data_IF_920909130282
#
_entry.id   IF_920909130282
#
_cell.length_a   1.000
_cell.length_b   1.000
_cell.length_c   1.000
_cell.angle_alpha   90.00
_cell.angle_beta   90.00
_cell.angle_gamma   90.00
#
_symmetry.space_group_name_H-M   'P 1'
#
loop_
_entity.id
_entity.type
_entity.pdbx_description
1 polymer ?
#
# COMPACT_ATOMS: atom_id res chain seq x y z
N UNK A 1 30.95 16.01 33.43
CA UNK A 1 31.64 14.67 32.27
C UNK A 1 31.27 15.54 30.91
N UNK A 2 32.10 15.61 30.25
CA UNK A 2 32.36 15.58 28.63
C UNK A 2 31.04 14.77 27.95
N UNK A 3 30.35 15.29 27.04
CA UNK A 3 29.18 14.82 26.51
C UNK A 3 29.56 14.71 25.29
N UNK A 4 30.02 14.14 24.64
CA UNK A 4 30.55 14.11 23.27
C UNK A 4 28.96 14.87 22.53
N UNK A 5 29.34 15.75 21.59
CA UNK A 5 28.19 16.16 20.61
C UNK A 5 27.76 15.19 19.43
N UNK A 6 26.66 14.90 18.92
CA UNK A 6 26.85 13.89 18.30
C UNK A 6 26.91 14.21 16.81
N UNK A 7 26.92 15.77 16.42
CA UNK A 7 27.35 16.83 15.62
C UNK A 7 28.72 16.45 15.26
N UNK A 8 29.96 16.55 16.32
CA UNK A 8 31.45 16.57 16.31
C UNK A 8 31.73 15.26 15.79
N UNK A 9 30.45 14.63 16.12
CA UNK A 9 31.18 12.80 15.88
C UNK A 9 30.74 12.52 14.56
N UNK A 10 29.87 13.46 13.98
CA UNK A 10 29.53 12.97 12.15
C UNK A 10 30.48 14.26 11.47
N UNK A 11 30.79 14.79 12.43
CA UNK A 11 32.07 15.74 11.46
C UNK A 11 33.72 15.46 11.76
N UNK A 12 33.71 14.52 12.58
CA UNK A 12 35.04 13.64 12.77
C UNK A 12 34.66 12.48 12.17
N UNK A 13 33.83 11.78 12.20
CA UNK A 13 33.32 10.12 11.33
C UNK A 13 33.10 10.86 9.90
N UNK A 14 34.06 9.79 8.54
CA UNK A 14 33.93 9.55 7.79
C UNK A 14 32.58 9.29 7.16
N UNK A 15 32.06 8.71 7.91
CA UNK A 15 30.62 7.97 7.47
C UNK A 15 29.34 8.25 8.33
N UNK A 16 28.32 8.89 7.46
CA UNK A 16 27.06 9.12 7.70
C UNK A 16 26.72 7.86 7.76
N UNK A 17 25.96 7.57 8.87
CA UNK A 17 25.07 6.58 9.18
C UNK A 17 23.43 6.42 9.25
N UNK A 18 23.04 7.79 8.98
CA UNK A 18 21.91 8.20 8.84
C UNK A 18 20.66 7.87 7.76
N UNK A 19 19.97 6.89 8.04
CA UNK A 19 18.99 6.22 6.70
C UNK A 19 17.69 7.17 6.95
N UNK A 20 16.95 7.47 5.80
CA UNK A 20 15.69 8.26 6.15
C UNK A 20 14.89 7.08 5.76
N UNK A 21 13.47 7.07 6.92
CA UNK A 21 12.59 6.60 5.89
C UNK A 21 11.30 7.48 5.77
N UNK A 22 11.19 7.47 4.07
CA UNK A 22 10.41 8.64 3.45
C UNK A 22 9.38 8.69 3.11
N UNK A 23 8.10 8.66 3.97
CA UNK A 23 6.80 7.95 3.72
C UNK A 23 5.90 9.38 2.91
N UNK A 24 5.86 9.01 1.80
CA UNK A 24 4.88 9.13 0.69
C UNK A 24 3.50 9.51 0.88
N UNK A 25 2.76 10.96 1.05
CA UNK A 25 1.16 10.65 1.08
C UNK A 25 0.56 10.37 2.40
N UNK A 26 1.31 10.34 3.35
CA UNK A 26 0.72 10.13 4.86
C UNK A 26 -0.18 11.02 5.33
N UNK A 27 0.65 12.26 5.22
CA UNK A 27 -0.57 13.35 5.64
C UNK A 27 -1.89 13.52 5.00
N UNK A 28 -2.47 13.21 4.04
CA UNK A 28 -3.17 13.32 3.25
C UNK A 28 -4.09 12.01 3.94
N UNK A 29 -4.06 11.27 4.64
CA UNK A 29 -4.66 9.70 5.11
C UNK A 29 -5.00 9.97 7.22
N UNK A 30 -5.55 9.72 7.02
CA UNK A 30 -5.52 9.99 8.75
C UNK A 30 -5.02 9.42 9.93
N UNK A 31 -4.60 8.07 9.31
CA UNK A 31 -3.90 6.93 10.06
C UNK A 31 -2.88 6.64 9.33
N UNK A 32 -1.79 6.19 10.10
CA UNK A 32 -0.53 4.98 9.45
C UNK A 32 -1.80 3.96 10.12
N UNK A 33 -1.67 2.99 8.97
CA UNK A 33 -2.36 1.67 8.84
C UNK A 33 -1.43 0.52 9.67
N UNK A 34 -1.93 -0.30 10.31
CA UNK A 34 -1.12 -1.85 10.61
C UNK A 34 -0.35 -2.35 9.82
N UNK A 35 -0.52 -2.16 8.52
CA UNK A 35 0.60 -2.67 7.44
C UNK A 35 1.93 -1.98 7.18
N UNK A 36 1.51 -0.50 7.04
CA UNK A 36 2.69 -0.16 7.33
C UNK A 36 3.32 0.29 8.34
N UNK A 37 2.53 0.15 9.37
CA UNK A 37 3.12 -0.29 10.88
C UNK A 37 4.26 -1.12 10.74
N UNK A 38 3.73 -2.58 10.55
CA UNK A 38 4.77 -3.33 10.38
C UNK A 38 5.76 -3.28 9.55
N UNK A 39 5.85 -2.29 8.08
CA UNK A 39 7.09 -2.45 7.81
C UNK A 39 7.40 -1.31 8.45
N UNK A 40 7.55 -0.51 9.07
CA UNK A 40 7.97 0.65 9.74
C UNK A 40 9.16 -0.10 11.26
N UNK A 41 8.25 -0.67 11.74
CA UNK A 41 8.63 -1.82 12.90
C UNK A 41 9.77 -2.59 12.60
N UNK A 42 9.83 -3.16 10.92
CA UNK A 42 10.73 -3.91 10.77
C UNK A 42 12.20 -3.29 10.46
N UNK A 43 11.68 -1.59 10.21
CA UNK A 43 13.05 -0.97 9.64
C UNK A 43 13.61 -0.19 10.80
N UNK A 44 12.76 -0.30 11.90
CA UNK A 44 13.43 0.17 13.32
C UNK A 44 14.49 -0.95 14.21
N UNK A 45 13.49 -2.17 13.99
CA UNK A 45 13.96 -3.40 14.36
C UNK A 45 15.30 -3.43 13.72
N UNK A 46 15.65 -3.09 12.61
CA UNK A 46 17.24 -3.51 11.95
C UNK A 46 18.02 -2.41 12.47
N UNK A 47 17.91 -1.06 12.60
CA UNK A 47 18.20 -0.14 12.77
C UNK A 47 19.23 -0.21 14.81
N UNK A 48 18.44 -0.77 15.23
CA UNK A 48 18.39 -1.14 16.70
C UNK A 48 19.84 -2.10 16.68
N UNK A 49 19.54 -3.28 15.56
CA UNK A 49 20.56 -3.96 15.80
C UNK A 49 22.09 -4.09 14.95
N UNK A 50 21.83 -2.67 14.29
CA UNK A 50 22.91 -2.57 13.18
C UNK A 50 23.77 -1.29 13.48
N UNK A 51 23.60 -0.62 14.49
CA UNK A 51 24.07 0.67 14.75
C UNK A 51 24.21 1.44 13.70
N UNK A 52 23.07 1.82 12.78
CA UNK A 52 22.14 2.68 12.42
C UNK A 52 21.35 3.79 12.57
N UNK A 53 21.69 5.16 12.26
CA UNK A 53 20.29 5.90 12.47
C UNK A 53 19.35 6.22 11.20
N UNK A 54 18.31 6.19 12.06
CA UNK A 54 17.13 6.46 11.38
C UNK A 54 16.25 7.75 11.35
N UNK A 55 15.86 8.67 10.83
CA UNK A 55 15.36 9.56 10.70
C UNK A 55 13.48 9.39 9.85
N UNK A 56 12.61 9.75 10.38
CA UNK A 56 10.99 9.77 9.40
C UNK A 56 11.23 11.34 8.87
N UNK A 57 10.75 11.27 7.47
CA UNK A 57 10.74 12.64 6.83
C UNK A 57 9.27 12.31 6.33
N UNK A 58 8.48 13.05 6.08
CA UNK A 58 7.13 12.80 5.44
C UNK A 58 6.50 13.80 4.64
N UNK A 59 6.23 13.30 3.59
CA UNK A 59 6.78 14.41 2.17
C UNK A 59 5.20 13.94 1.82
N UNK A 60 5.15 14.95 0.59
CA UNK A 60 3.54 14.99 -0.32
C UNK A 60 4.26 14.92 -1.24
N UNK A 61 3.09 15.51 -2.43
CA UNK A 61 3.11 15.58 -3.66
C UNK A 61 3.80 17.00 -4.07
N UNK A 62 3.29 18.24 -3.04
CA UNK A 62 3.69 19.62 -3.26
C UNK A 62 5.45 19.66 -2.91
N UNK A 63 5.77 18.92 -1.54
CA UNK A 63 7.07 19.09 -1.19
C UNK A 63 8.03 18.69 -2.14
N UNK A 64 7.57 17.17 -2.72
CA UNK A 64 8.13 16.92 -4.13
C UNK A 64 8.87 17.75 -5.16
N UNK A 65 7.57 18.37 -5.56
CA UNK A 65 7.73 19.70 -6.53
C UNK A 65 8.61 20.70 -6.12
N UNK A 66 8.57 21.23 -4.83
CA UNK A 66 9.28 21.78 -4.20
C UNK A 66 11.00 21.95 -3.71
N UNK A 67 10.92 20.87 -3.53
CA UNK A 67 12.27 20.50 -3.21
C UNK A 67 13.13 18.60 -3.61
N UNK A 68 13.52 18.79 -4.52
CA UNK A 68 14.64 17.53 -4.99
C UNK A 68 15.09 16.49 -3.87
N UNK A 69 14.96 15.52 -4.08
CA UNK A 69 15.61 14.59 -3.36
C UNK A 69 17.19 14.59 -2.82
N UNK A 70 17.94 15.10 -3.86
CA UNK A 70 19.13 15.58 -3.13
C UNK A 70 19.14 16.45 -1.93
N UNK A 71 18.31 17.61 -2.44
CA UNK A 71 18.27 18.72 -1.09
C UNK A 71 17.63 18.02 -0.25
N UNK A 72 16.52 17.48 -0.21
CA UNK A 72 16.11 16.27 1.49
C UNK A 72 17.37 15.80 1.91
N UNK A 73 17.75 15.25 0.86
CA UNK A 73 19.04 14.23 1.79
C UNK A 73 20.22 15.25 1.76
N UNK A 74 20.38 16.08 1.46
CA UNK A 74 21.34 17.69 2.13
C UNK A 74 21.19 18.26 3.26
N UNK A 75 19.99 18.55 3.31
CA UNK A 75 19.36 19.56 4.43
C UNK A 75 19.48 18.56 5.71
N UNK A 76 18.89 16.80 6.16
CA UNK A 76 18.42 16.42 6.57
C UNK A 76 20.13 15.21 7.08
N UNK A 77 21.21 15.62 6.27
CA UNK A 77 21.97 14.44 6.35
C UNK A 77 21.66 13.48 6.30
N UNK A 78 21.51 12.99 5.48
CA UNK A 78 20.44 11.52 5.06
C UNK A 78 21.97 10.57 4.42
N UNK A 79 21.87 9.73 4.33
CA UNK A 79 23.38 8.63 3.59
C UNK A 79 22.74 7.95 2.52
N UNK A 80 21.36 7.23 2.79
CA UNK A 80 20.61 6.57 1.66
C UNK A 80 18.72 6.91 2.77
N UNK A 81 18.12 6.17 1.47
CA UNK A 81 16.56 6.56 2.33
C UNK A 81 15.96 5.52 1.17
N UNK A 82 15.01 4.23 2.43
CA UNK A 82 13.93 3.67 2.38
C UNK A 82 12.71 4.74 2.12
N UNK A 83 11.94 4.74 0.98
CA UNK A 83 10.68 5.18 0.40
C UNK A 83 9.42 4.70 0.26
N UNK A 84 8.43 4.79 0.80
CA UNK A 84 7.10 4.27 1.29
C UNK A 84 6.19 5.28 0.15
N UNK A 85 4.94 4.21 -0.17
CA UNK A 85 3.79 5.18 -0.24
C UNK A 85 4.13 6.35 -1.41
N UNK A 86 5.19 6.16 -2.49
CA UNK A 86 5.24 6.82 -3.49
C UNK A 86 3.96 6.21 -4.72
N UNK A 87 3.49 7.46 -5.37
CA UNK A 87 2.78 7.29 -6.70
C UNK A 87 3.47 7.19 -7.64
N UNK A 88 2.58 6.50 -8.88
CA UNK A 88 3.84 6.72 -10.34
C UNK A 88 3.42 7.87 -10.74
N UNK A 89 2.91 8.75 -10.71
CA UNK A 89 2.64 10.33 -11.00
C UNK A 89 3.35 11.15 -9.78
N UNK A 90 4.51 10.58 -8.91
CA UNK A 90 5.30 11.56 -7.90
C UNK A 90 6.62 11.84 -8.50
N UNK A 91 7.18 13.25 -8.37
CA UNK A 91 8.12 13.87 -9.02
C UNK A 91 9.76 13.01 -8.66
N UNK A 92 9.41 12.21 -7.84
CA UNK A 92 10.36 12.03 -6.39
C UNK A 92 10.70 10.72 -7.43
N UNK A 93 9.93 9.77 -8.58
CA UNK A 93 9.83 8.76 -9.55
C UNK A 93 10.83 9.20 -10.79
N UNK A 94 10.99 10.32 -11.05
CA UNK A 94 12.33 10.51 -11.76
C UNK A 94 12.96 11.12 -11.62
N UNK A 95 13.24 11.79 -10.32
CA UNK A 95 14.52 12.45 -9.60
C UNK A 95 15.53 11.35 -8.96
N UNK A 96 14.71 9.91 -8.36
CA UNK A 96 15.38 8.98 -8.01
C UNK A 96 16.10 8.50 -8.67
N UNK A 97 15.29 8.06 -10.13
CA UNK A 97 16.21 7.51 -11.10
C UNK A 97 17.74 7.78 -11.59
N UNK A 98 17.86 9.27 -11.17
CA UNK A 98 19.11 10.26 -11.27
C UNK A 98 19.88 10.25 -10.14
N UNK A 99 19.35 9.93 -9.08
CA UNK A 99 19.90 10.13 -7.41
C UNK A 99 21.40 9.30 -7.38
N UNK A 100 22.15 10.02 -6.67
CA UNK A 100 23.66 9.52 -6.15
C UNK A 100 23.66 9.00 -5.01
N UNK A 101 22.32 9.28 -4.31
CA UNK A 101 21.80 8.49 -2.70
C UNK A 101 21.27 7.20 -2.96
N UNK A 102 21.86 5.77 -2.25
CA UNK A 102 21.64 5.27 -2.22
C UNK A 102 19.94 4.88 -1.99
N UNK A 103 19.06 3.75 -2.42
CA UNK A 103 17.50 4.07 -1.97
C UNK A 103 16.99 2.72 -2.19
N UNK A 104 16.26 2.39 -1.59
CA UNK A 104 15.25 1.47 -1.24
C UNK A 104 13.95 2.28 -1.49
N UNK A 105 13.04 1.60 -3.12
CA UNK A 105 11.37 1.49 -2.83
C UNK A 105 10.63 0.85 -2.68
N UNK A 106 9.91 1.08 -1.84
CA UNK A 106 8.46 -0.01 -2.08
C UNK A 106 7.62 -0.14 -2.16
N UNK A 107 6.98 -1.04 -2.56
CA UNK A 107 5.65 -1.34 -3.01
C UNK A 107 5.72 -0.45 -4.84
N UNK A 108 6.57 0.16 -5.48
CA UNK A 108 7.07 0.86 -6.84
C UNK A 108 8.29 0.90 -7.31
N UNK A 109 8.28 0.42 -8.43
CA UNK A 109 9.90 -0.26 -9.06
C UNK A 109 10.24 1.16 -10.00
N UNK A 110 11.76 1.79 -9.48
CA UNK A 110 11.77 2.72 -10.03
C UNK A 110 13.07 2.87 -10.89
N UNK A 111 13.48 2.80 -11.64
CA UNK A 111 14.66 2.26 -12.70
C UNK A 111 16.14 3.24 -12.02
N UNK A 112 17.15 2.96 -11.69
CA UNK A 112 18.20 3.63 -12.03
C UNK A 112 19.49 3.03 -10.95
N UNK A 113 21.17 3.47 -11.24
CA UNK A 113 21.61 2.56 -10.94
C UNK A 113 22.17 2.83 -9.03
N UNK A 114 21.20 3.48 -8.54
CA UNK A 114 21.71 3.79 -6.91
C UNK A 114 20.12 3.65 -6.42
N UNK A 115 18.91 2.58 -7.12
CA UNK A 115 17.99 2.05 -6.45
C UNK A 115 17.72 0.64 -6.70
N UNK A 116 17.27 0.58 -5.79
CA UNK A 116 16.76 -0.90 -5.92
C UNK A 116 15.01 -0.89 -5.01
N UNK A 117 14.49 -2.06 -5.71
CA UNK A 117 12.97 -1.93 -4.79
C UNK A 117 12.48 -3.16 -4.33
N UNK A 118 11.64 -3.03 -2.98
CA UNK A 118 11.12 -4.43 -2.34
C UNK A 118 9.87 -4.00 -3.05
N UNK A 119 9.42 -5.52 -3.20
CA UNK A 119 7.69 -5.51 -4.03
C UNK A 119 7.21 -7.12 -3.89
N UNK A 120 6.35 -7.20 -3.95
CA UNK A 120 5.75 -8.78 -4.03
C UNK A 120 5.60 -8.84 -5.41
N UNK A 121 4.78 -10.28 -5.62
CA UNK A 121 4.34 -10.45 -7.23
C UNK A 121 2.57 -10.53 -7.36
N UNK A 122 2.42 -8.94 -7.14
CA UNK A 122 0.62 -8.96 -7.03
C UNK A 122 0.05 -8.97 -8.03
N UNK A 123 0.37 -8.77 -9.39
CA UNK A 123 0.08 -9.66 -10.32
C UNK A 123 -0.35 -11.40 -9.86
N UNK A 124 0.04 -12.15 -10.07
CA UNK A 124 0.33 -13.23 -9.56
C UNK A 124 -0.64 -14.04 -8.53
N UNK A 125 -0.35 -12.70 -7.28
CA UNK A 125 -1.35 -13.13 -5.65
C UNK A 125 -2.91 -12.63 -6.62
N UNK A 126 -3.36 -12.06 -7.12
CA UNK A 126 -4.54 -11.36 -7.62
C UNK A 126 -4.82 -12.05 -8.38
N UNK A 127 -4.29 -12.28 -9.40
CA UNK A 127 -4.60 -13.88 -10.49
C UNK A 127 -4.80 -15.43 -9.75
N UNK A 128 -4.08 -15.74 -8.51
CA UNK A 128 -4.09 -16.67 -7.62
C UNK A 128 -6.17 -16.86 -6.95
N UNK A 129 -5.76 -15.39 -6.21
CA UNK A 129 -7.06 -15.09 -5.77
C UNK A 129 -8.22 -14.63 -5.99
N UNK A 130 -8.19 -14.63 -7.48
CA UNK A 130 -9.46 -14.33 -8.34
C UNK A 130 -9.96 -15.71 -8.52
N UNK A 131 -8.46 -16.66 -8.88
CA UNK A 131 -8.76 -17.94 -9.49
C UNK A 131 -9.52 -18.57 -8.53
N UNK A 132 -8.90 -18.44 -6.99
CA UNK A 132 -10.09 -19.29 -5.85
C UNK A 132 -11.56 -18.97 -5.94
N UNK A 133 -11.68 -17.51 -6.27
CA UNK A 133 -13.15 -17.38 -5.96
C UNK A 133 -13.92 -17.74 -7.14
N UNK A 134 -13.35 -17.70 -8.22
CA UNK A 134 -13.62 -18.98 -9.59
C UNK A 134 -14.20 -19.93 -8.72
N UNK A 135 -13.21 -21.00 -8.54
CA UNK A 135 -12.97 -21.96 -8.66
C UNK A 135 -14.10 -22.36 -7.20
N UNK A 136 -14.51 -21.53 -6.39
CA UNK A 136 -15.78 -21.65 -5.52
C UNK A 136 -17.14 -21.33 -6.17
N UNK A 137 -16.64 -20.95 -7.54
CA UNK A 137 -18.11 -20.83 -7.88
C UNK A 137 -18.43 -19.66 -8.52
N UNK A 138 -17.90 -18.18 -7.82
CA UNK A 138 -18.23 -17.11 -7.88
C UNK A 138 -17.96 -16.77 -9.39
N UNK A 139 -19.20 -15.76 -10.31
CA UNK A 139 -18.81 -15.28 -11.18
C UNK A 139 -19.17 -13.66 -11.56
N UNK A 140 -19.87 -13.16 -10.70
CA UNK A 140 -20.30 -11.70 -10.07
C UNK A 140 -18.80 -11.19 -9.14
N UNK A 141 -17.99 -10.45 -9.10
CA UNK A 141 -17.11 -10.57 -8.47
C UNK A 141 -16.98 -8.73 -8.97
N UNK A 142 -17.04 -8.32 -7.79
CA UNK A 142 -17.08 -6.84 -7.51
C UNK A 142 -15.04 -6.46 -7.02
N UNK A 143 -14.43 -5.84 -7.50
CA UNK A 143 -13.50 -5.77 -6.90
C UNK A 143 -13.49 -3.93 -5.61
N UNK A 144 -12.85 -4.37 -4.82
CA UNK A 144 -12.59 -2.69 -3.52
C UNK A 144 -11.48 -2.94 -4.48
N UNK A 145 -11.02 -1.46 -4.74
CA UNK A 145 -9.72 -1.23 -5.30
C UNK A 145 -9.13 -0.07 -4.48
N UNK A 146 -7.88 -0.47 -4.18
CA UNK A 146 -7.00 0.77 -3.79
C UNK A 146 -6.34 2.10 -4.31
N UNK A 147 -5.25 3.05 -3.97
CA UNK A 147 -5.11 4.03 -4.19
C UNK A 147 -4.91 4.11 -5.79
N UNK A 148 -5.96 4.54 -6.76
CA UNK A 148 -5.41 4.31 -8.51
C UNK A 148 -3.98 4.60 -8.76
N UNK A 149 -3.45 5.34 -8.41
CA UNK A 149 -1.85 5.25 -8.90
C UNK A 149 -0.86 4.89 -7.91
N UNK A 150 -1.31 3.90 -6.91
CA UNK A 150 -0.83 2.91 -6.55
C UNK A 150 -0.34 1.62 -7.37
N UNK A 151 1.45 1.65 -7.43
CA UNK A 151 1.51 0.68 -8.40
C UNK A 151 0.85 -1.06 -8.35
N UNK A 152 1.01 -1.49 -6.64
CA UNK A 152 0.42 -2.41 -6.02
C UNK A 152 -1.18 -2.50 -6.72
N UNK A 153 -2.24 -1.38 -6.24
CA UNK A 153 -3.45 -1.22 -6.88
C UNK A 153 -3.19 -1.70 -8.18
N UNK A 154 -2.88 -1.18 -9.25
CA UNK A 154 -2.34 -1.11 -10.27
C UNK A 154 -2.26 -3.02 -11.27
N UNK A 155 -1.24 -3.41 -10.16
CA UNK A 155 -0.71 -4.89 -10.41
C UNK A 155 -1.47 -5.70 -9.90
N UNK A 156 -2.30 -5.58 -8.68
CA UNK A 156 -3.68 -6.68 -8.47
C UNK A 156 -4.67 -6.36 -9.12
N UNK A 157 -5.20 -5.60 -9.77
CA UNK A 157 -6.28 -5.31 -10.95
C UNK A 157 -5.74 -5.91 -12.20
N UNK A 158 -4.37 -6.12 -12.63
CA UNK A 158 -4.04 -6.72 -13.69
C UNK A 158 -4.91 -8.44 -13.80
N UNK A 159 -4.09 -8.78 -12.49
CA UNK A 159 -4.01 -10.33 -12.04
C UNK A 159 -5.52 -10.47 -11.81
N UNK A 160 -6.45 -9.86 -11.44
CA UNK A 160 -7.85 -10.07 -11.61
C UNK A 160 -8.26 -10.24 -12.56
N UNK A 161 -7.84 -9.53 -13.65
CA UNK A 161 -8.28 -9.16 -15.28
C UNK A 161 -7.84 -10.19 -16.02
N UNK A 162 -6.36 -11.14 -15.06
CA UNK A 162 -6.19 -11.80 -16.11
C UNK A 162 -6.83 -13.35 -16.02
N UNK A 163 -6.97 -13.87 -14.72
CA UNK A 163 -8.04 -14.95 -13.91
C UNK A 163 -9.41 -14.81 -14.49
N UNK A 164 -10.08 -13.43 -14.58
CA UNK A 164 -11.46 -13.30 -15.45
C UNK A 164 -11.31 -13.68 -16.50
N UNK A 165 -10.44 -12.87 -17.62
CA UNK A 165 -10.50 -13.41 -18.71
C UNK A 165 -9.99 -14.83 -19.27
N UNK A 166 -9.21 -15.43 -19.03
CA UNK A 166 -8.68 -16.99 -18.61
C UNK A 166 -9.86 -17.66 -18.25
N UNK A 167 -10.85 -17.22 -17.37
CA UNK A 167 -11.94 -18.20 -17.12
C UNK A 167 -13.49 -17.55 -18.21
N UNK A 168 -13.19 -16.55 -19.04
CA UNK A 168 -14.16 -15.92 -20.26
C UNK A 168 -15.51 -15.58 -19.51
N UNK A 169 -14.81 -14.36 -18.38
CA UNK A 169 -15.43 -13.67 -17.11
C UNK A 169 -15.04 -12.30 -17.60
N UNK A 170 -16.10 -11.61 -17.28
CA UNK A 170 -15.95 -9.84 -17.81
C UNK A 170 -16.14 -9.46 -16.26
N UNK A 171 -14.97 -8.20 -16.61
CA UNK A 171 -14.87 -7.25 -15.19
C UNK A 171 -15.05 -6.20 -15.37
N UNK A 172 -16.64 -5.68 -15.42
CA UNK A 172 -17.03 -4.17 -16.00
C UNK A 172 -16.35 -3.38 -14.81
N UNK A 173 -16.12 -2.16 -15.82
CA UNK A 173 -15.81 -1.19 -14.99
C UNK A 173 -16.64 -0.57 -13.73
N UNK A 174 -17.90 -0.92 -13.47
CA UNK A 174 -19.01 -0.51 -12.66
C UNK A 174 -18.87 -1.49 -11.58
N UNK A 175 -17.92 -2.66 -11.46
CA UNK A 175 -17.61 -3.41 -10.69
C UNK A 175 -16.47 -3.04 -9.90
N UNK A 176 -15.98 -1.96 -10.34
CA UNK A 176 -14.94 -1.74 -9.03
C UNK A 176 -14.96 -0.44 -8.19
N UNK A 177 -15.29 -0.82 -7.24
CA UNK A 177 -14.91 0.44 -6.33
C UNK A 177 -13.21 1.39 -5.48
N UNK A 178 -13.29 2.03 -6.26
CA UNK A 178 -12.02 3.11 -5.99
C UNK A 178 -12.10 3.89 -4.56
N UNK A 179 -10.95 3.53 -3.80
CA UNK A 179 -10.94 4.12 -2.56
C UNK A 179 -9.20 4.40 -2.18
N UNK A 180 -8.96 4.87 -1.28
CA UNK A 180 -7.49 4.73 -1.31
C UNK A 180 -6.94 4.42 0.11
N UNK A 181 -7.48 2.83 -0.11
CA UNK A 181 -7.13 1.83 1.01
C UNK A 181 -7.42 2.61 2.36
N UNK A 182 -8.55 3.10 2.61
CA UNK A 182 -9.63 3.40 3.54
C UNK A 182 -10.31 2.46 3.84
N UNK A 183 -10.70 1.91 5.01
CA UNK A 183 -11.70 0.65 5.90
C UNK A 183 -13.04 1.45 5.31
N UNK A 184 -13.05 3.28 6.00
CA UNK A 184 -14.56 3.99 5.69
C UNK A 184 -15.25 3.64 4.29
N UNK A 185 -13.86 4.43 3.56
CA UNK A 185 -14.33 4.61 1.91
C UNK A 185 -14.84 3.15 1.27
N UNK A 186 -14.21 2.25 1.82
CA UNK A 186 -14.95 0.73 1.26
C UNK A 186 -15.86 1.00 1.99
N UNK A 187 -16.27 0.68 3.15
CA UNK A 187 -17.80 0.86 3.83
C UNK A 187 -19.17 1.58 2.98
N UNK A 188 -18.31 2.78 2.86
CA UNK A 188 -19.24 3.49 1.95
C UNK A 188 -19.67 3.56 0.65
N UNK A 189 -18.12 2.78 0.04
CA UNK A 189 -18.61 2.77 -1.43
C UNK A 189 -19.10 1.02 -1.37
N UNK A 190 -19.27 0.25 -0.78
CA UNK A 190 -19.95 -0.60 -0.76
C UNK A 190 -21.50 -0.10 -0.60
N UNK A 191 -22.40 0.69 0.18
CA UNK A 191 -22.87 0.68 0.00
C UNK A 191 -23.68 1.60 -1.00
N UNK A 192 -22.94 2.63 -1.35
CA UNK A 192 -22.77 3.61 -3.29
C UNK A 192 -23.24 2.43 -4.35
N UNK A 193 -22.66 1.35 -4.07
CA UNK A 193 -22.29 0.41 -5.15
C UNK A 193 -23.55 -0.16 -5.47
N UNK A 194 -24.41 -0.76 -4.08
CA UNK A 194 -25.61 -1.15 -3.83
C UNK A 194 -26.71 -0.29 -4.00
N UNK A 195 -26.77 0.96 -4.25
CA UNK A 195 -27.54 2.22 -4.80
C UNK A 195 -28.20 1.74 -6.09
N UNK A 196 -27.37 1.52 -7.09
CA UNK A 196 -27.21 1.56 -8.42
C UNK A 196 -27.26 0.30 -8.89
N UNK A 197 -26.89 -0.36 -8.21
CA UNK A 197 -27.10 -2.33 -8.57
C UNK A 197 -27.72 -2.76 -7.46
N UNK A 198 -28.45 -4.04 -8.78
CA UNK A 198 -29.44 -5.10 -7.79
C UNK A 198 -28.53 -6.22 -6.62
N UNK A 199 -29.19 -6.10 -5.94
CA UNK A 199 -28.28 -7.59 -5.32
C UNK A 199 -27.48 -8.69 -5.75
N UNK A 200 -28.36 -8.80 -6.76
CA UNK A 200 -27.55 -10.20 -7.87
C UNK A 200 -26.88 -9.94 -7.97
N UNK A 201 -26.53 -8.61 -8.73
CA UNK A 201 -25.34 -8.01 -9.40
C UNK A 201 -23.57 -8.73 -9.09
N UNK A 202 -23.95 -8.98 -7.89
CA UNK A 202 -22.46 -9.50 -6.77
C UNK A 202 -22.60 -10.55 -6.09
N UNK A 203 -21.64 -11.37 -6.05
CA UNK A 203 -21.73 -12.99 -5.29
C UNK A 203 -20.38 -12.83 -4.21
N UNK A 204 -19.25 -11.88 -4.66
CA UNK A 204 -17.84 -11.97 -3.92
C UNK A 204 -17.41 -10.66 -4.36
N UNK A 205 -16.87 -10.35 -3.11
CA UNK A 205 -16.03 -9.10 -3.27
C UNK A 205 -14.29 -9.18 -2.83
N UNK A 206 -13.99 -9.04 -3.77
CA UNK A 206 -12.21 -8.97 -3.90
C UNK A 206 -11.59 -8.18 -3.08
N UNK A 207 -11.32 -7.81 -2.37
CA UNK A 207 -10.37 -6.55 -1.42
C UNK A 207 -9.18 -6.87 -1.66
N UNK A 208 -8.62 -5.40 -2.28
CA UNK A 208 -7.36 -5.14 -2.35
C UNK A 208 -5.94 -5.03 -0.99
N UNK A 209 -7.13 -5.04 -0.21
CA UNK A 209 -6.18 -5.24 1.44
C UNK A 209 -7.13 -5.38 2.45
N UNK A 210 -7.12 -5.76 3.47
CA UNK A 210 -7.72 -6.68 4.82
C UNK A 210 -8.52 -5.24 5.23
N UNK A 211 -8.03 -3.95 5.33
CA UNK A 211 -8.57 -2.52 5.76
C UNK A 211 -9.75 -2.81 4.74
N UNK A 212 -9.64 -2.77 4.00
CA UNK A 212 -10.80 -2.84 2.84
C UNK A 212 -11.53 -4.12 2.56
N UNK A 213 -11.43 -4.77 2.86
CA UNK A 213 -12.05 -6.04 3.04
C UNK A 213 -13.36 -6.52 4.74
N UNK A 214 -12.42 -5.42 5.47
CA UNK A 214 -13.19 -4.99 7.00
C UNK A 214 -14.10 -3.85 6.49
N UNK A 215 -13.78 -3.21 6.18
CA UNK A 215 -14.62 -2.02 5.74
C UNK A 215 -15.67 -2.40 4.34
N UNK A 216 -15.48 -3.53 3.92
CA UNK A 216 -16.67 -4.11 3.06
C UNK A 216 -17.89 -4.95 3.82
N UNK A 217 -16.92 -5.51 4.89
CA UNK A 217 -18.05 -6.28 5.28
C UNK A 217 -18.93 -5.26 6.52
N UNK A 218 -18.76 -4.30 6.70
CA UNK A 218 -19.10 -3.65 7.34
C UNK A 218 -20.19 -2.98 7.18
N UNK A 219 -20.19 -2.54 5.43
CA UNK A 219 -20.68 -2.24 4.92
C UNK A 219 -22.22 -2.66 4.23
N UNK A 220 -21.68 -4.21 4.17
CA UNK A 220 -22.96 -4.99 3.69
C UNK A 220 -23.59 -5.59 5.25
N UNK A 221 -22.87 -5.48 6.48
CA UNK A 221 -23.81 -5.54 7.32
C UNK A 221 -24.80 -4.43 7.52
N UNK A 222 -24.51 -3.10 7.44
CA UNK A 222 -25.38 -2.28 7.65
C UNK A 222 -26.65 -2.33 6.67
N UNK A 223 -26.26 -2.79 5.11
CA UNK A 223 -27.15 -3.10 4.42
C UNK A 223 -28.27 -4.26 4.77
N UNK A 224 -28.14 -5.10 6.35
CA UNK A 224 -28.51 -6.06 6.48
C UNK A 224 -28.18 -7.57 5.67
N UNK A 225 -26.89 -7.20 4.98
CA UNK A 225 -27.14 -8.45 4.43
C UNK A 225 -25.55 -9.41 5.32
N UNK A 226 -25.25 -11.15 5.05
CA UNK A 226 -24.47 -11.64 6.15
C UNK A 226 -23.11 -12.17 4.87
N UNK A 227 -22.28 -11.83 5.59
CA UNK A 227 -20.94 -12.82 5.23
C UNK A 227 -20.91 -13.64 6.40
N UNK A 228 -20.53 -15.00 5.28
CA UNK A 228 -19.86 -15.41 3.96
C UNK A 228 -21.33 -15.83 3.48
N UNK A 229 -22.41 -15.91 4.33
CA UNK A 229 -23.67 -16.18 3.55
C UNK A 229 -24.34 -16.15 2.24
N UNK A 230 -24.84 -14.63 2.27
CA UNK A 230 -25.38 -14.06 1.14
C UNK A 230 -23.60 -12.92 -0.04
N UNK A 231 -22.93 -12.81 0.53
CA UNK A 231 -21.56 -12.50 0.13
C UNK A 231 -20.07 -13.17 0.60
N UNK A 232 -19.64 -13.84 -0.30
CA UNK A 232 -17.95 -13.73 -0.10
C UNK A 232 -17.71 -12.67 0.08
N UNK A 233 -16.61 -12.54 1.01
CA UNK A 233 -15.48 -11.26 1.50
C UNK A 233 -14.29 -12.18 1.05
N UNK A 234 -12.91 -11.18 0.53
CA UNK A 234 -11.25 -11.85 0.49
C UNK A 234 -10.75 -10.29 0.91
N UNK A 235 -9.87 -10.71 1.66
CA UNK A 235 -8.56 -9.12 2.36
C UNK A 235 -7.46 -10.00 1.68
N UNK A 236 -6.26 -8.85 1.56
CA UNK A 236 -4.77 -8.95 1.34
C UNK A 236 -4.22 -8.25 2.45
N UNK A 237 -2.74 -8.78 2.69
CA UNK A 237 -2.14 -8.67 3.58
C UNK A 237 -1.92 -9.91 4.75
N UNK A 238 -2.91 -9.95 5.29
CA UNK A 238 -2.96 -11.11 7.01
C UNK A 238 -2.62 -10.50 7.83
N UNK A 239 -3.00 -9.42 8.11
CA UNK A 239 -3.06 -8.85 9.38
C UNK A 239 -3.89 -9.30 10.45
N UNK A 240 -3.15 -9.37 11.80
CA UNK A 240 -3.65 -9.97 13.08
C UNK A 240 -4.97 -9.55 13.10
N UNK A 241 -5.37 -8.34 12.82
CA UNK A 241 -6.68 -7.69 12.95
C UNK A 241 -7.60 -8.48 12.29
N UNK A 242 -7.58 -8.97 11.45
CA UNK A 242 -8.45 -9.78 10.58
C UNK A 242 -8.93 -11.21 11.25
N UNK A 243 -7.99 -11.48 12.05
CA UNK A 243 -9.02 -12.93 13.03
C UNK A 243 -9.40 -12.53 14.26
N UNK A 244 -9.90 -11.17 14.40
CA UNK A 244 -10.89 -10.14 15.57
C UNK A 244 -12.18 -9.98 14.72
N UNK A 245 -12.28 -9.74 13.24
CA UNK A 245 -13.33 -9.06 13.36
C UNK A 245 -14.62 -10.80 12.62
N UNK A 246 -15.83 -10.00 12.47
CA UNK A 246 -16.79 -10.98 12.37
C UNK A 246 -17.63 -10.63 10.85
N UNK A 247 -17.41 -12.23 10.00
CA UNK A 247 -16.54 -12.98 10.26
C UNK A 247 -15.02 -12.36 10.38
N UNK A 248 -14.41 -13.53 10.91
CA UNK A 248 -12.73 -13.58 10.50
C UNK A 248 -12.84 -13.65 9.11
N UNK A 249 -11.15 -13.24 8.47
CA UNK A 249 -10.86 -12.99 7.32
C UNK A 249 -9.85 -13.60 6.80
#
# INVERSE_FOLDING_TARGET
GYRPNQMARNLSSKHNHNIALVLSGFLEEELINDFEALLMKGCFHYTVNNDVEMSIQVINTKIQTEKSFEQLCYEHNIAGAILMGLRTNDPYCELLAKSKYPCVTIDIEVPGPNVSCVMMDDIKAFDELTQYLIDKGHRKIVVVHGRKLAMVSMQRLVGAYQAMQRNGLELPRDNIIYTNFGREEARDGVKEYFRTHSPDSATAFLCMSDMLAIGTIEGLKELGYKVPKDYSVVGFDGLEVTNYTDPAI
#
